data_IF_527396133012
#
_entry.id   IF_527396133012
#
_cell.length_a   1.000
_cell.length_b   1.000
_cell.length_c   1.000
_cell.angle_alpha   90.00
_cell.angle_beta   90.00
_cell.angle_gamma   90.00
#
_symmetry.space_group_name_H-M   'P 1'
#
loop_
_entity.id
_entity.type
_entity.pdbx_description
1 polymer ?
#
# COMPACT_ATOMS: atom_id res chain seq x y z
N UNK A 1 -18.89 -22.39 19.86
CA UNK A 1 -17.96 -22.85 18.29
C UNK A 1 -19.10 -22.66 17.78
N UNK A 2 -20.12 -21.26 17.23
CA UNK A 2 -20.38 -21.05 15.97
C UNK A 2 -19.13 -22.05 14.65
N UNK A 3 -20.30 -22.85 13.68
CA UNK A 3 -19.35 -23.02 12.42
C UNK A 3 -19.31 -22.12 11.49
N UNK A 4 -18.54 -21.96 10.89
CA UNK A 4 -18.32 -20.96 10.00
C UNK A 4 -19.82 -21.02 9.11
N UNK A 5 -20.82 -19.38 8.34
CA UNK A 5 -21.75 -20.04 7.53
C UNK A 5 -20.68 -20.32 5.99
N UNK A 6 -21.20 -21.39 5.59
CA UNK A 6 -20.85 -21.88 4.11
C UNK A 6 -21.68 -20.86 3.04
N UNK A 7 -20.01 -20.42 2.43
CA UNK A 7 -19.69 -19.08 1.64
C UNK A 7 -19.32 -17.79 2.09
N UNK A 8 -18.71 -17.64 3.49
CA UNK A 8 -17.83 -16.45 3.64
C UNK A 8 -16.53 -16.87 3.27
N UNK A 9 -16.20 -15.92 2.12
CA UNK A 9 -14.64 -16.17 1.64
C UNK A 9 -14.13 -15.66 2.71
N UNK A 10 -13.12 -16.55 3.37
CA UNK A 10 -12.02 -16.17 4.01
C UNK A 10 -11.34 -14.83 3.97
N UNK A 11 -11.22 -13.67 4.00
CA UNK A 11 -10.53 -12.33 3.87
C UNK A 11 -9.29 -12.37 3.72
N UNK A 12 -8.46 -13.39 4.41
CA UNK A 12 -7.01 -13.78 4.00
C UNK A 12 -6.62 -14.51 3.05
N UNK A 13 -8.01 -15.57 2.59
CA UNK A 13 -7.55 -16.02 1.42
C UNK A 13 -7.68 -15.12 0.43
N UNK A 14 -8.21 -14.08 -0.22
CA UNK A 14 -8.77 -13.11 -0.93
C UNK A 14 -7.66 -12.25 -0.58
N UNK A 15 -7.10 -11.93 0.11
CA UNK A 15 -5.81 -11.20 0.04
C UNK A 15 -4.82 -11.64 0.19
N UNK A 16 -4.59 -12.94 0.22
CA UNK A 16 -3.62 -14.01 -0.19
C UNK A 16 -3.50 -14.49 -1.69
N UNK A 17 -4.67 -14.47 -2.51
CA UNK A 17 -4.72 -14.19 -3.73
C UNK A 17 -4.34 -12.97 -4.54
N UNK A 18 -4.75 -11.64 -3.91
CA UNK A 18 -4.20 -10.44 -4.28
C UNK A 18 -2.60 -9.95 -4.74
N UNK A 19 -2.37 -10.39 -3.75
CA UNK A 19 -0.48 -10.61 -3.33
C UNK A 19 -0.42 -11.42 -3.81
N UNK A 20 -0.34 -12.79 -4.30
CA UNK A 20 0.21 -13.70 -4.85
C UNK A 20 0.26 -13.13 -6.27
N UNK A 21 -1.10 -12.83 -7.11
CA UNK A 21 -1.26 -11.97 -8.56
C UNK A 21 -0.42 -11.05 -8.67
N UNK A 22 -0.02 -10.33 -7.39
CA UNK A 22 0.49 -8.61 -7.65
C UNK A 22 2.17 -9.09 -7.43
N UNK A 23 2.28 -10.62 -7.14
CA UNK A 23 3.79 -11.03 -6.94
C UNK A 23 4.38 -11.57 -8.11
N UNK A 24 3.38 -12.32 -8.33
CA UNK A 24 3.72 -13.35 -9.64
C UNK A 24 3.94 -14.98 -8.90
N UNK A 25 3.61 -14.98 -8.26
CA UNK A 25 3.91 -16.15 -7.29
C UNK A 25 2.33 -17.27 -7.03
N UNK A 26 2.33 -18.56 -6.42
CA UNK A 26 0.91 -19.20 -6.12
C UNK A 26 0.41 -18.98 -4.72
N UNK A 27 -0.42 -18.33 -4.63
CA UNK A 27 -0.87 -18.04 -3.28
C UNK A 27 -0.31 -18.61 -1.64
N UNK A 28 -0.01 -20.03 -1.64
CA UNK A 28 0.44 -20.92 -0.97
C UNK A 28 1.93 -20.26 -0.88
N UNK A 29 1.98 -19.26 -1.22
CA UNK A 29 3.96 -18.98 -0.74
C UNK A 29 3.93 -17.87 0.06
N UNK A 30 2.54 -17.05 -0.01
CA UNK A 30 2.34 -16.39 1.27
C UNK A 30 2.17 -16.57 2.94
N UNK A 31 1.91 -18.05 3.00
CA UNK A 31 1.90 -18.92 4.13
C UNK A 31 2.92 -19.82 4.58
N UNK A 32 3.91 -19.80 3.49
CA UNK A 32 5.09 -20.89 3.79
C UNK A 32 6.27 -20.17 4.57
N UNK A 33 6.89 -20.35 5.58
CA UNK A 33 7.58 -19.74 6.20
C UNK A 33 9.18 -19.29 5.36
N UNK A 34 9.53 -18.65 5.87
CA UNK A 34 10.61 -17.87 5.10
C UNK A 34 11.06 -16.83 4.52
N UNK A 35 12.43 -16.39 4.23
CA UNK A 35 12.13 -15.56 3.13
C UNK A 35 12.54 -16.30 1.44
N UNK A 36 11.95 -15.76 0.67
CA UNK A 36 12.52 -15.79 -1.06
C UNK A 36 12.45 -14.43 -1.84
N UNK A 37 13.03 -14.77 -2.95
CA UNK A 37 13.15 -13.71 -4.06
C UNK A 37 12.73 -14.48 -5.56
N UNK A 38 11.52 -13.90 -5.63
CA UNK A 38 11.34 -14.37 -6.87
C UNK A 38 11.29 -13.38 -8.72
N UNK A 39 11.45 -13.51 -9.54
CA UNK A 39 10.87 -12.91 -10.85
C UNK A 39 10.11 -13.11 -12.07
N UNK A 40 9.28 -12.04 -12.02
CA UNK A 40 7.93 -12.15 -12.33
C UNK A 40 7.82 -11.08 -14.04
N UNK A 41 7.38 -11.55 -14.76
CA UNK A 41 7.20 -11.42 -16.08
C UNK A 41 6.11 -10.18 -16.09
N UNK A 42 6.79 -8.99 -16.20
CA UNK A 42 5.60 -7.69 -15.75
C UNK A 42 5.75 -6.08 -16.81
N UNK A 43 5.33 -5.70 -17.74
CA UNK A 43 5.72 -4.53 -18.18
C UNK A 43 6.25 -3.37 -17.55
N UNK A 44 5.09 -3.53 -16.77
CA UNK A 44 4.83 -2.53 -15.67
C UNK A 44 5.76 -2.05 -14.76
N UNK A 45 6.54 -3.23 -14.37
CA UNK A 45 7.19 -2.85 -13.20
C UNK A 45 8.86 -3.32 -13.40
N UNK A 46 8.89 -2.56 -14.53
CA UNK A 46 10.88 -2.73 -14.67
C UNK A 46 11.57 -2.20 -13.85
N UNK A 47 11.32 -1.66 -13.07
CA UNK A 47 12.10 -0.55 -12.01
C UNK A 47 12.09 -0.81 -10.79
N UNK A 48 11.03 -1.68 -10.34
CA UNK A 48 10.36 -1.95 -9.23
C UNK A 48 10.18 -3.10 -8.61
N UNK A 49 10.97 -3.45 -7.79
CA UNK A 49 10.70 -4.92 -6.90
C UNK A 49 9.60 -4.18 -6.19
N UNK A 50 9.01 -5.75 -5.47
CA UNK A 50 7.78 -5.47 -4.18
C UNK A 50 7.94 -6.27 -3.67
N UNK A 51 8.22 -5.95 -1.96
CA UNK A 51 8.52 -6.94 -1.03
C UNK A 51 7.00 -6.74 0.09
N UNK A 52 6.50 -7.90 -0.36
CA UNK A 52 5.74 -8.18 1.03
C UNK A 52 5.86 -9.13 2.46
N UNK A 53 5.66 -8.99 3.15
CA UNK A 53 5.86 -9.94 4.81
C UNK A 53 4.50 -9.95 5.50
N UNK A 54 4.39 -11.28 5.76
CA UNK A 54 2.95 -11.98 6.33
C UNK A 54 3.68 -12.18 7.73
N UNK A 55 3.32 -12.73 8.68
CA UNK A 55 3.44 -13.33 9.60
C UNK A 55 4.37 -14.70 9.56
N UNK A 56 4.37 -15.49 8.48
CA UNK A 56 5.30 -16.62 8.20
C UNK A 56 6.56 -16.16 6.80
N UNK A 57 5.89 -15.21 5.79
CA UNK A 57 6.80 -15.06 4.41
C UNK A 57 7.51 -13.92 4.76
N UNK A 58 8.36 -13.87 3.61
CA UNK A 58 8.77 -12.00 3.43
C UNK A 58 8.64 -12.78 1.63
N UNK A 59 8.55 -12.15 0.97
CA UNK A 59 8.41 -12.29 -0.57
C UNK A 59 9.29 -11.27 -0.93
N UNK A 60 10.41 -11.24 -1.68
CA UNK A 60 10.57 -10.40 -2.92
C UNK A 60 9.93 -10.82 -4.50
N UNK A 61 9.24 -9.80 -4.94
CA UNK A 61 9.42 -9.93 -6.29
C UNK A 61 9.71 -9.23 -7.16
N UNK A 62 10.75 -9.44 -8.17
CA UNK A 62 12.09 -8.95 -8.68
C UNK A 62 10.78 -8.22 -10.24
N UNK A 63 11.41 -7.76 -11.43
CA UNK A 63 11.33 -7.81 -13.01
C UNK A 63 12.10 -8.87 -13.55
N UNK A 64 12.08 -9.45 -14.59
CA UNK A 64 12.16 -10.49 -14.99
C UNK A 64 13.56 -10.12 -15.03
N UNK A 65 14.78 -10.63 -14.81
CA UNK A 65 16.28 -10.17 -15.71
C UNK A 65 16.47 -9.38 -14.64
N UNK A 66 15.89 -8.90 -13.63
CA UNK A 66 16.41 -7.29 -12.69
C UNK A 66 17.18 -8.46 -11.48
N UNK A 67 17.52 -9.42 -10.86
CA UNK A 67 18.37 -9.72 -9.79
C UNK A 67 19.53 -9.15 -10.16
N UNK A 68 19.94 -9.22 -10.81
CA UNK A 68 21.79 -8.68 -10.65
C UNK A 68 21.57 -7.17 -10.32
N UNK A 69 20.22 -6.32 -11.09
CA UNK A 69 20.68 -4.95 -10.22
C UNK A 69 20.24 -5.11 -8.74
N UNK A 70 18.87 -6.02 -8.27
CA UNK A 70 18.55 -5.77 -6.98
C UNK A 70 20.26 -5.96 -5.94
N UNK A 71 20.92 -7.01 -6.64
CA UNK A 71 22.15 -7.68 -6.00
C UNK A 71 23.12 -6.57 -5.73
N UNK A 72 23.30 -5.88 -7.21
CA UNK A 72 24.18 -5.08 -6.90
C UNK A 72 23.53 -3.01 -6.58
N UNK A 73 22.32 -3.35 -5.83
CA UNK A 73 22.04 -1.82 -5.35
C UNK A 73 22.84 -1.77 -3.83
N UNK A 74 23.16 -2.30 -3.52
CA UNK A 74 24.13 -2.02 -2.17
C UNK A 74 23.23 -2.42 -1.14
N UNK A 75 21.93 -3.06 -1.86
CA UNK A 75 21.48 -4.06 -0.24
C UNK A 75 21.99 -5.17 0.51
N UNK A 76 22.06 -5.42 1.89
CA UNK A 76 23.06 -6.37 2.46
C UNK A 76 21.82 -7.42 2.52
N UNK A 77 21.88 -8.43 1.54
CA UNK A 77 20.37 -9.72 1.76
C UNK A 77 20.58 -10.32 2.91
N UNK A 78 22.07 -10.57 3.69
CA UNK A 78 21.86 -10.96 4.46
C UNK A 78 21.21 -10.48 5.61
N UNK A 79 21.06 -9.08 6.02
CA UNK A 79 20.46 -8.62 7.12
C UNK A 79 19.00 -8.53 6.33
N UNK A 80 18.51 -7.89 5.01
CA UNK A 80 17.40 -7.97 4.32
C UNK A 80 16.41 -9.31 5.08
N UNK A 81 17.22 -10.71 4.88
CA UNK A 81 16.90 -11.69 5.28
C UNK A 81 16.62 -11.97 6.42
N UNK A 82 17.38 -11.19 7.43
CA UNK A 82 17.38 -11.61 8.86
C UNK A 82 15.96 -10.55 9.84
N UNK A 83 16.29 -9.50 8.97
CA UNK A 83 15.23 -8.20 9.69
C UNK A 83 14.54 -7.45 8.58
N UNK A 84 13.64 -8.18 7.98
CA UNK A 84 13.34 -7.45 6.55
C UNK A 84 13.06 -6.22 6.89
N UNK A 85 11.58 -5.94 7.60
CA UNK A 85 10.91 -4.50 7.57
C UNK A 85 12.09 -3.72 8.34
N UNK A 86 12.61 -3.87 9.01
CA UNK A 86 13.58 -2.93 9.94
C UNK A 86 14.91 -2.89 9.33
N UNK A 87 15.35 -3.98 8.17
CA UNK A 87 16.32 -3.14 7.23
C UNK A 87 15.71 -2.41 6.19
N UNK A 88 14.98 -2.32 5.68
CA UNK A 88 13.96 -1.34 4.64
C UNK A 88 13.77 -0.16 5.17
N UNK A 89 13.11 -0.18 6.41
CA UNK A 89 13.02 1.42 7.53
C UNK A 89 14.61 1.74 7.15
N UNK A 90 15.42 1.18 7.82
CA UNK A 90 16.55 1.76 8.05
C UNK A 90 17.39 2.48 6.03
N UNK A 91 17.01 1.27 5.01
CA UNK A 91 17.59 2.17 3.59
C UNK A 91 17.11 2.98 3.33
N UNK A 92 15.88 3.30 3.86
CA UNK A 92 15.41 4.61 3.58
C UNK A 92 15.76 6.05 3.65
N UNK A 93 16.89 5.79 4.21
CA UNK A 93 18.02 7.10 4.71
C UNK A 93 19.09 6.82 4.69
N UNK A 94 19.90 6.02 3.94
CA UNK A 94 21.47 5.75 3.58
C UNK A 94 21.48 5.14 2.13
N UNK A 95 20.77 5.00 1.32
CA UNK A 95 21.37 4.70 -0.12
C UNK A 95 20.59 5.51 -1.13
N UNK A 96 21.08 5.51 -2.46
CA UNK A 96 20.84 5.50 -3.62
C UNK A 96 19.79 5.11 -3.95
N UNK A 97 19.08 4.26 -3.30
CA UNK A 97 17.89 3.21 -3.83
C UNK A 97 16.47 4.45 -3.23
N UNK A 98 15.52 4.27 -3.83
CA UNK A 98 13.86 4.85 -3.33
C UNK A 98 13.69 3.89 -2.78
N UNK A 99 13.24 3.57 -1.22
CA UNK A 99 12.63 2.65 -0.64
C UNK A 99 11.21 3.34 -0.03
N UNK A 100 10.26 2.98 -0.80
CA UNK A 100 8.95 3.71 -0.30
C UNK A 100 8.13 2.63 0.58
N UNK A 101 8.06 2.93 1.76
CA UNK A 101 7.91 1.85 2.85
C UNK A 101 8.83 1.90 3.76
N UNK A 102 8.49 0.89 4.51
CA UNK A 102 7.27 -0.31 5.08
C UNK A 102 6.44 0.49 5.52
N UNK A 103 5.40 -0.29 5.00
CA UNK A 103 3.75 0.30 5.06
C UNK A 103 2.87 -1.03 5.94
N UNK A 104 2.38 -0.75 6.70
CA UNK A 104 1.48 -1.26 7.11
C UNK A 104 0.05 -2.23 6.43
N UNK A 105 -0.01 -3.30 5.76
CA UNK A 105 -1.16 -3.82 5.61
C UNK A 105 -2.03 -4.33 6.56
N UNK A 106 -3.02 -3.99 6.57
CA UNK A 106 -4.63 -4.38 7.03
C UNK A 106 -5.79 -4.78 6.47
N UNK A 107 -6.71 -5.62 6.62
CA UNK A 107 -7.74 -5.95 6.20
C UNK A 107 -9.14 -6.07 6.99
N UNK A 108 -10.36 -5.45 6.30
CA UNK A 108 -11.70 -5.58 7.18
C UNK A 108 -11.77 -7.35 6.99
N UNK A 109 -11.96 -7.25 8.16
CA UNK A 109 -12.00 -9.19 8.65
C UNK A 109 -13.75 -9.05 7.92
N UNK A 110 -14.19 -9.82 7.18
CA UNK A 110 -15.65 -10.75 7.27
C UNK A 110 -16.63 -10.80 8.37
N UNK A 111 -15.77 -11.20 8.94
CA UNK A 111 -16.47 -11.38 10.05
C UNK A 111 -17.33 -10.30 11.31
N UNK A 112 -16.59 -9.31 10.85
CA UNK A 112 -16.35 -7.82 11.44
C UNK A 112 -18.09 -7.50 11.07
N UNK A 113 -19.45 -6.97 11.85
CA UNK A 113 -20.17 -6.45 11.39
C UNK A 113 -19.84 -5.13 10.46
N UNK A 114 -20.88 -4.71 9.09
CA UNK A 114 -20.85 -3.74 8.41
C UNK A 114 -20.91 -2.31 9.78
N UNK A 115 -19.85 -1.48 9.42
CA UNK A 115 -19.81 -0.44 9.93
C UNK A 115 -21.05 0.56 10.12
N UNK A 116 -21.14 0.99 10.49
CA UNK A 116 -22.44 1.98 10.26
C UNK A 116 -21.46 3.47 10.81
N UNK A 117 -22.07 4.29 10.39
CA UNK A 117 -21.16 5.51 10.13
C UNK A 117 -22.03 6.14 10.95
N UNK A 118 -21.79 7.21 11.73
CA UNK A 118 -22.44 7.92 12.49
C UNK A 118 -22.79 9.65 12.02
N UNK A 119 -22.12 9.90 11.26
CA UNK A 119 -22.13 11.46 10.37
C UNK A 119 -22.73 11.33 9.32
N UNK A 120 -23.29 12.41 8.42
CA UNK A 120 -23.96 12.64 7.44
C UNK A 120 -22.46 12.32 6.34
N UNK A 121 -22.41 11.65 5.37
CA UNK A 121 -21.87 11.79 4.35
C UNK A 121 -22.24 11.87 3.41
N UNK A 122 -21.84 11.84 2.16
CA UNK A 122 -22.21 12.38 1.30
C UNK A 122 -21.20 11.78 -0.23
N UNK A 123 -21.71 10.93 -1.12
CA UNK A 123 -20.92 10.60 -1.78
C UNK A 123 -20.57 11.80 -2.88
N UNK A 124 -19.14 12.05 -3.28
CA UNK A 124 -18.23 13.26 -4.13
C UNK A 124 -18.30 12.49 -5.80
N UNK A 125 -19.02 12.89 -6.81
CA UNK A 125 -18.57 12.64 -7.75
C UNK A 125 -17.58 14.07 -8.50
N UNK A 126 -17.32 13.83 -9.59
CA UNK A 126 -16.63 14.78 -10.61
C UNK A 126 -16.70 16.16 -10.46
N UNK A 127 -17.42 16.86 -10.23
CA UNK A 127 -17.70 17.94 -9.32
C UNK A 127 -17.28 17.99 -8.17
N UNK A 128 -18.00 17.09 -7.35
CA UNK A 128 -17.81 16.97 -5.74
C UNK A 128 -16.33 16.94 -5.18
N UNK A 129 -15.29 16.45 -6.10
CA UNK A 129 -14.04 16.32 -5.98
C UNK A 129 -13.08 17.75 -6.70
N UNK A 130 -13.50 18.93 -7.40
CA UNK A 130 -13.33 19.66 -7.67
C UNK A 130 -13.60 20.86 -6.25
N UNK A 131 -14.21 20.32 -5.75
CA UNK A 131 -14.87 21.16 -4.22
C UNK A 131 -13.96 21.07 -3.37
N UNK A 132 -12.77 19.85 -3.42
CA UNK A 132 -12.15 19.31 -2.58
C UNK A 132 -10.99 20.28 -2.23
N UNK A 133 -10.12 20.77 -3.49
CA UNK A 133 -9.26 21.68 -3.54
C UNK A 133 -8.95 22.84 -2.60
N UNK A 134 -9.68 23.21 -1.13
CA UNK A 134 -9.72 23.63 -0.16
C UNK A 134 -8.98 22.90 0.82
N UNK A 135 -9.46 21.54 0.62
CA UNK A 135 -8.84 20.36 1.67
C UNK A 135 -7.35 20.34 1.27
N UNK A 136 -7.24 20.15 0.21
CA UNK A 136 -5.88 19.79 -0.67
C UNK A 136 -5.36 20.92 0.56
N UNK A 137 -5.33 21.93 -0.53
CA UNK A 137 -4.47 23.03 -0.07
C UNK A 137 -3.97 23.42 1.53
N UNK A 138 -5.16 22.78 2.45
CA UNK A 138 -4.53 23.20 4.08
C UNK A 138 -3.68 21.91 4.14
N UNK A 139 -2.92 20.71 3.85
CA UNK A 139 -2.11 19.89 4.24
C UNK A 139 -1.61 18.97 2.38
N UNK A 140 -1.35 19.95 1.53
CA UNK A 140 -0.91 19.17 0.32
C UNK A 140 0.02 17.83 0.10
N UNK A 141 1.06 17.51 1.03
CA UNK A 141 1.77 16.69 1.39
C UNK A 141 1.38 15.48 2.11
N UNK A 142 0.66 15.72 2.73
CA UNK A 142 -0.46 14.62 3.66
C UNK A 142 -1.92 13.92 2.73
N UNK A 143 -2.55 15.10 2.13
CA UNK A 143 -3.69 15.19 0.62
C UNK A 143 -2.87 13.83 -0.14
N UNK A 144 -1.59 14.40 -0.90
CA UNK A 144 -0.79 13.42 -2.11
C UNK A 144 -0.48 12.13 -1.18
N UNK A 145 -0.52 11.68 0.06
CA UNK A 145 -0.04 10.75 0.92
C UNK A 145 -1.51 9.99 0.97
N UNK A 146 -2.45 10.61 0.96
CA UNK A 146 -3.61 10.03 0.89
C UNK A 146 -4.28 9.40 -0.46
N UNK A 147 -3.39 9.63 -1.08
CA UNK A 147 -3.79 8.92 -2.79
C UNK A 147 -5.08 9.03 -3.16
N UNK A 148 -5.51 10.32 -2.84
CA UNK A 148 -7.11 10.59 -3.26
C UNK A 148 -7.11 11.24 -4.41
N UNK A 149 -7.52 10.37 -5.47
CA UNK A 149 -8.03 11.16 -6.75
C UNK A 149 -8.90 10.68 -7.90
N UNK A 150 -8.72 11.02 -8.86
CA UNK A 150 -10.18 10.83 -9.94
C UNK A 150 -10.55 9.76 -10.08
N UNK A 151 -10.13 8.62 -10.07
CA UNK A 151 -10.26 7.02 -9.83
C UNK A 151 -10.95 6.43 -8.32
N UNK A 152 -10.33 7.28 -7.50
CA UNK A 152 -11.35 7.49 -6.15
C UNK A 152 -12.88 7.22 -6.10
N UNK A 153 -13.46 6.39 -5.13
CA UNK A 153 -14.94 6.39 -5.06
C UNK A 153 -14.98 7.24 -3.47
N UNK A 154 -15.40 8.67 -3.63
CA UNK A 154 -15.05 9.60 -2.15
C UNK A 154 -16.07 9.67 -1.89
N UNK A 155 -16.15 9.72 -0.47
CA UNK A 155 -17.25 10.16 0.63
C UNK A 155 -16.69 11.37 1.33
N UNK A 156 -17.59 12.33 1.02
CA UNK A 156 -17.62 13.81 2.27
C UNK A 156 -18.18 13.60 3.45
N UNK A 157 -17.60 14.13 4.35
CA UNK A 157 -18.11 14.10 5.55
C UNK A 157 -18.53 15.64 6.72
N UNK A 158 -19.64 15.96 6.40
CA UNK A 158 -19.72 17.62 7.16
C UNK A 158 -19.79 17.63 8.30
N UNK A 159 -19.48 18.66 9.13
CA UNK A 159 -19.51 19.77 10.13
C UNK A 159 -19.82 21.65 9.62
N UNK A 160 -21.35 21.51 10.53
CA UNK A 160 -21.43 23.15 9.75
C UNK A 160 -21.88 23.42 8.70
N UNK A 161 -22.34 22.41 8.10
CA UNK A 161 -22.33 22.28 6.19
C UNK A 161 -21.02 22.65 5.82
N UNK A 162 -19.80 22.61 6.16
CA UNK A 162 -18.23 22.30 5.40
C UNK A 162 -17.70 20.80 5.49
N UNK A 163 -17.64 20.15 4.33
CA UNK A 163 -16.42 19.32 4.45
C UNK A 163 -15.60 19.23 4.66
N UNK A 164 -15.32 18.36 5.90
CA UNK A 164 -14.09 18.57 7.25
C UNK A 164 -13.48 17.55 6.90
N UNK A 165 -13.54 15.70 6.77
CA UNK A 165 -12.93 15.06 6.27
C UNK A 165 -13.74 14.02 4.62
N UNK A 166 -12.67 13.33 4.36
CA UNK A 166 -12.94 12.79 3.02
C UNK A 166 -12.48 11.34 3.37
N UNK A 167 -12.98 10.18 3.19
CA UNK A 167 -12.59 8.93 2.81
C UNK A 167 -13.10 8.42 1.42
N UNK A 168 -12.46 7.48 1.01
CA UNK A 168 -12.84 7.20 -0.37
C UNK A 168 -11.63 5.65 -0.30
N UNK A 169 -11.98 4.62 -1.09
CA UNK A 169 -11.05 3.78 -1.63
C UNK A 169 -11.38 3.67 -3.50
N UNK A 170 -10.04 3.39 -4.21
CA UNK A 170 -9.83 2.72 -5.12
C UNK A 170 -9.90 1.24 -5.43
N UNK A 171 -10.70 0.85 -6.58
CA UNK A 171 -10.28 -0.65 -6.44
C UNK A 171 -9.48 -1.18 -7.30
N UNK A 172 -8.95 -2.43 -6.70
CA UNK A 172 -7.46 -2.45 -6.87
C UNK A 172 -7.90 -4.14 -7.52
N UNK A 173 -7.49 -4.61 -8.59
CA UNK A 173 -7.74 -5.67 -9.35
C UNK A 173 -9.55 -6.20 -9.42
N UNK A 174 -10.38 -5.20 -9.56
CA UNK A 174 -11.55 -5.73 -9.29
C UNK A 174 -12.23 -6.77 -7.75
N UNK A 175 -11.02 -6.23 -6.95
CA UNK A 175 -11.68 -7.47 -5.46
C UNK A 175 -11.50 -6.81 -4.41
N UNK A 176 -10.24 -5.30 -4.38
CA UNK A 176 -9.59 -4.89 -3.03
C UNK A 176 -10.34 -3.06 -3.52
N UNK A 177 -10.80 -2.93 -2.06
CA UNK A 177 -10.95 -1.29 -2.08
C UNK A 177 -9.99 -0.72 -1.08
N UNK A 178 -8.69 -0.36 -2.24
CA UNK A 178 -7.80 0.06 -1.37
C UNK A 178 -8.02 1.67 -0.65
N UNK A 179 -8.18 2.16 0.62
CA UNK A 179 -9.13 2.96 1.62
C UNK A 179 -7.50 4.01 1.36
N UNK A 180 -8.91 5.27 1.34
CA UNK A 180 -7.85 6.65 1.47
C UNK A 180 -8.83 7.75 2.52
N UNK A 181 -7.97 8.26 3.11
CA UNK A 181 -8.73 9.39 4.07
C UNK A 181 -7.65 10.49 4.42
N UNK A 182 -8.18 11.85 5.01
CA UNK A 182 -7.61 13.13 4.89
C UNK A 182 -8.81 13.38 5.79
N UNK A 183 -8.66 14.27 6.75
CA UNK A 183 -9.18 15.30 7.72
C UNK A 183 -8.61 16.74 8.03
N UNK A 184 -8.73 17.25 7.59
CA UNK A 184 -8.35 19.12 7.91
C UNK A 184 -8.21 18.94 9.06
N UNK A 185 -6.71 19.20 9.12
CA UNK A 185 -5.93 20.12 10.46
C UNK A 185 -6.51 20.35 11.67
N UNK A 186 -7.57 21.42 11.42
CA UNK A 186 -8.24 21.90 12.62
C UNK A 186 -9.47 21.17 13.16
N UNK A 187 -9.45 20.25 12.68
CA UNK A 187 -10.60 19.62 12.38
C UNK A 187 -10.14 17.87 13.32
N UNK A 188 -8.85 17.65 13.35
CA UNK A 188 -8.31 16.70 14.10
C UNK A 188 -9.15 16.06 15.02
N UNK A 189 -8.29 14.81 15.77
CA UNK A 189 -8.87 14.42 17.17
C UNK A 189 -10.19 14.24 17.52
N UNK A 190 -11.00 14.62 16.64
CA UNK A 190 -12.71 14.74 17.28
C UNK A 190 -13.12 13.20 16.42
N UNK A 191 -12.57 12.35 15.91
CA UNK A 191 -13.11 11.01 15.76
C UNK A 191 -13.83 11.02 13.94
N UNK A 192 -13.27 12.22 13.51
CA UNK A 192 -13.94 12.29 12.17
C UNK A 192 -13.59 11.41 10.66
N UNK A 193 -11.90 11.22 10.97
CA UNK A 193 -11.37 10.58 9.95
C UNK A 193 -12.03 9.10 10.81
N UNK A 194 -12.10 8.45 11.65
CA UNK A 194 -12.81 7.22 11.85
C UNK A 194 -14.17 7.09 11.12
N UNK A 195 -15.01 8.31 11.37
CA UNK A 195 -16.59 7.75 10.69
C UNK A 195 -16.11 8.23 9.24
N UNK A 196 -15.87 9.28 8.63
CA UNK A 196 -15.40 9.16 7.40
C UNK A 196 -14.52 7.51 6.71
N UNK A 197 -13.85 7.38 7.38
CA UNK A 197 -13.10 5.75 6.73
C UNK A 197 -14.83 4.12 7.21
N UNK A 198 -14.85 4.53 8.19
CA UNK A 198 -16.51 3.65 8.15
C UNK A 198 -17.58 3.64 7.27
N UNK A 199 -17.64 5.25 6.58
CA UNK A 199 -18.63 5.14 5.48
C UNK A 199 -18.18 4.51 4.11
N UNK A 200 -16.50 4.76 4.06
CA UNK A 200 -16.22 3.94 2.87
C UNK A 200 -15.94 2.12 3.14
N UNK A 201 -15.58 2.07 4.19
CA UNK A 201 -15.76 0.47 4.64
C UNK A 201 -17.37 0.04 4.28
N UNK A 202 -18.18 0.59 4.64
CA UNK A 202 -19.49 0.17 4.09
C UNK A 202 -19.62 0.41 3.30
N UNK A 203 -19.00 1.55 2.16
CA UNK A 203 -19.32 1.62 0.83
C UNK A 203 -18.77 0.94 0.09
N UNK A 204 -17.71 0.24 0.18
CA UNK A 204 -16.82 -0.85 -0.47
C UNK A 204 -17.33 -2.57 -0.19
N UNK A 205 -17.86 -2.51 1.32
CA UNK A 205 -18.66 -3.70 1.20
C UNK A 205 -19.73 -4.30 0.34
N UNK A 206 -20.68 -2.49 0.11
CA UNK A 206 -21.94 -2.75 -0.59
C UNK A 206 -21.26 -2.84 -1.81
N UNK A 207 -20.35 -2.90 -2.87
CA UNK A 207 -19.78 -2.72 -3.89
C UNK A 207 -19.18 -4.25 -4.13
N UNK A 208 -18.88 -5.11 -3.23
CA UNK A 208 -18.50 -6.20 -3.11
C UNK A 208 -16.86 -6.42 -3.36
N UNK A 209 -16.24 -5.67 -2.38
CA UNK A 209 -14.67 -5.13 -2.56
C UNK A 209 -14.83 -5.53 -1.00
N UNK A 210 -13.53 -5.91 -0.80
CA UNK A 210 -12.49 -6.41 0.32
C UNK A 210 -11.78 -5.38 0.82
N UNK A 211 -11.73 -4.37 2.20
CA UNK A 211 -11.47 -3.09 2.21
C UNK A 211 -10.04 -3.74 2.68
N UNK A 212 -9.09 -2.43 2.37
CA UNK A 212 -7.70 -2.47 2.67
C UNK A 212 -7.35 -1.31 3.32
N UNK A 213 -6.42 -1.24 4.14
CA UNK A 213 -5.65 -0.15 4.63
C UNK A 213 -3.99 -0.27 4.85
N UNK A 214 -3.46 0.62 3.95
CA UNK A 214 -2.12 0.61 4.18
C UNK A 214 -1.52 1.79 4.23
N UNK A 215 -1.02 2.18 5.37
CA UNK A 215 -0.03 3.49 6.08
C UNK A 215 1.34 2.80 6.26
N UNK A 216 2.04 3.92 5.92
CA UNK A 216 3.33 3.99 6.26
C UNK A 216 3.78 3.95 7.88
N UNK A 217 4.85 2.90 8.20
CA UNK A 217 5.05 2.60 9.56
C UNK A 217 5.45 4.13 10.08
N UNK A 218 5.88 4.80 9.64
CA UNK A 218 6.50 6.17 10.40
C UNK A 218 5.02 7.10 10.65
N UNK A 219 4.21 6.21 10.46
CA UNK A 219 2.48 7.62 10.14
C UNK A 219 1.97 6.71 11.05
N UNK A 220 2.16 7.05 12.19
CA UNK A 220 1.52 6.48 13.20
C UNK A 220 0.21 7.14 13.63
N UNK A 221 -0.23 8.39 13.64
CA UNK A 221 -1.57 8.63 13.21
C UNK A 221 -2.52 7.56 12.80
N UNK A 222 -1.89 7.57 11.19
CA UNK A 222 -2.77 6.45 10.62
C UNK A 222 -2.92 5.30 10.72
N UNK A 223 -1.61 4.50 11.77
CA UNK A 223 -1.68 3.57 11.83
C UNK A 223 -2.64 3.17 13.29
N UNK A 224 -2.57 3.89 14.02
CA UNK A 224 -3.45 4.36 15.46
C UNK A 224 -5.37 4.29 14.76
N UNK A 225 -5.40 4.77 13.62
CA UNK A 225 -6.94 4.96 13.01
C UNK A 225 -7.30 3.73 12.79
N UNK A 226 -6.36 2.84 11.92
CA UNK A 226 -6.64 1.52 11.26
C UNK A 226 -6.98 0.58 12.59
N UNK A 227 -5.86 0.77 13.87
CA UNK A 227 -6.26 -0.17 14.68
C UNK A 227 -7.64 -0.01 15.63
N UNK A 228 -7.84 1.23 15.43
CA UNK A 228 -8.84 2.07 16.42
C UNK A 228 -10.55 1.30 15.69
N UNK A 229 -10.36 1.61 14.10
CA UNK A 229 -11.49 1.29 13.22
C UNK A 229 -11.96 -0.24 13.77
N UNK A 230 -10.73 -1.23 13.74
CA UNK A 230 -10.72 -2.98 13.76
C UNK A 230 -10.10 -3.22 12.72
N UNK A 231 -9.14 -2.62 11.60
CA UNK A 231 -8.14 -3.26 10.66
C UNK A 231 -7.52 -4.95 11.36
N UNK A 232 -7.68 -5.41 10.88
CA UNK A 232 -6.50 -6.56 11.73
C UNK A 232 -5.17 -7.08 10.52
N UNK A 233 -4.46 -6.67 10.89
CA UNK A 233 -2.98 -6.89 10.32
C UNK A 233 -2.60 -8.06 9.28
N UNK A 234 -2.51 -7.80 8.44
CA UNK A 234 -2.28 -8.88 7.44
C UNK A 234 -0.62 -9.44 7.56
N UNK A 235 -0.06 -7.99 7.28
CA UNK A 235 2.02 -8.06 7.05
C UNK A 235 1.75 -6.49 6.81
N UNK A 236 3.16 -6.44 5.72
CA UNK A 236 3.62 -5.15 5.75
C UNK A 236 3.83 -5.35 3.84
N UNK A 237 4.03 -4.06 3.61
CA UNK A 237 4.66 -4.04 2.22
C UNK A 237 5.96 -3.14 1.66
N UNK A 238 6.65 -3.15 0.96
CA UNK A 238 7.75 -2.24 0.67
C UNK A 238 7.86 -2.22 -1.09
N UNK A 239 8.24 -0.82 -1.64
CA UNK A 239 8.65 -1.17 -2.87
C UNK A 239 10.42 -0.79 -3.24
N UNK A 240 11.35 -1.14 -3.61
CA UNK A 240 12.03 -0.59 -3.64
C UNK A 240 12.20 -0.40 -5.29
N UNK A 241 12.83 0.99 -5.75
CA UNK A 241 13.17 1.25 -7.01
C UNK A 241 14.41 0.91 -7.69
N UNK A 242 14.34 0.13 -8.39
CA UNK A 242 15.80 -0.49 -9.33
C UNK A 242 16.30 0.56 -10.42
N UNK A 243 17.40 1.16 -10.26
CA UNK A 243 18.32 2.16 -10.81
C UNK A 243 17.91 1.36 -12.53
N UNK A 244 17.92 2.40 -13.75
CA UNK A 244 17.68 2.08 -14.83
C UNK A 244 19.39 0.86 -14.95
N UNK A 245 19.38 0.33 -16.12
CA UNK A 245 20.29 -0.04 -16.52
C UNK A 245 21.59 1.08 -16.74
N UNK A 246 22.08 1.54 -15.77
CA UNK A 246 23.60 2.46 -16.55
C UNK A 246 24.22 1.97 -17.65
N UNK A 247 24.33 1.69 -18.92
CA UNK A 247 25.04 1.86 -19.93
C UNK A 247 26.51 1.40 -19.22
N UNK A 248 26.71 0.12 -19.27
CA UNK A 248 27.93 -0.43 -18.55
C UNK A 248 28.57 -0.28 -20.24
N UNK A 249 28.92 0.21 -20.99
CA UNK A 249 29.39 0.25 -22.34
C UNK A 249 30.04 1.81 -22.32
N UNK A 250 31.01 2.46 -22.03
CA UNK A 250 32.23 3.18 -22.38
C UNK A 250 33.13 3.42 -21.31
N UNK A 251 33.65 1.87 -20.90
CA UNK A 251 35.49 1.84 -20.52
C UNK A 251 36.04 1.13 -21.69
N UNK A 252 35.86 2.19 -23.10
CA UNK A 252 36.48 1.41 -24.14
C UNK A 252 38.15 2.17 -23.70
N UNK A 253 38.71 0.97 -23.90
CA UNK A 253 40.38 0.87 -23.74
C UNK A 253 40.55 2.15 -25.31
N UNK A 254 41.24 3.08 -24.57
CA UNK A 254 42.36 3.85 -25.12
C UNK A 254 43.69 3.24 -25.56
N UNK A 255 43.72 2.56 -26.01
CA UNK A 255 45.18 2.00 -26.88
C UNK A 255 45.99 2.85 -27.47
N UNK A 256 47.30 2.88 -26.39
CA UNK A 256 48.00 3.63 -27.10
C UNK A 256 48.65 3.37 -28.26
N UNK A 257 48.85 3.56 -28.95
CA UNK A 257 49.85 3.63 -30.50
C UNK A 257 50.61 4.02 -29.81
N UNK A 258 52.03 3.64 -29.64
CA UNK A 258 53.14 3.98 -29.97
C UNK A 258 53.98 3.54 -31.27
N UNK A 259 54.05 4.46 -31.90
CA UNK A 259 54.90 4.75 -33.59
C UNK A 259 55.57 5.45 -33.65
N UNK A 260 56.61 5.12 -33.62
CA UNK A 260 58.05 5.27 -34.73
C UNK A 260 57.89 7.03 -35.02
#
# INVERSE_FOLDING_TARGET
MVAPHEGEVDWVDEADRFWASELGVAPGVLRADGFRVFERASADARHRATVVGTSSATIVSLPEGRAPAFENAGLNLEELTRSPRRYLTACHSLHSLEVRGPAYLGYWPASAHRPRPQGLTEVLDGDGLARLAFLRDTAPAEWEEAGIGPDSRVLGLRVEGQIVAVAGYEPWAGHIAQLQVFCHPNYRRRGLAAESIKAAISSALADHLLPQYRARDANAPSLALARRVGFVEYGWMATVLLPDEVSACSSGTTGRGVGS
#
